data_IF_279125897133
#
_entry.id   IF_279125897133
#
_cell.length_a   1.000
_cell.length_b   1.000
_cell.length_c   1.000
_cell.angle_alpha   90.00
_cell.angle_beta   90.00
_cell.angle_gamma   90.00
#
_symmetry.space_group_name_H-M   'P 1'
#
loop_
_entity.id
_entity.type
_entity.pdbx_description
1 polymer ?
#
# COMPACT_ATOMS: atom_id res chain seq x y z
N UNK A 1 -16.74 0.57 3.49
CA UNK A 1 -18.34 -0.60 3.74
C UNK A 1 -17.54 0.11 5.47
N UNK A 2 -19.24 0.21 5.87
CA UNK A 2 -18.76 0.14 7.61
C UNK A 2 -18.52 -0.90 8.13
N UNK A 3 -18.25 -1.04 9.52
CA UNK A 3 -17.93 -2.39 10.39
C UNK A 3 -18.83 -2.82 10.84
N UNK A 4 -19.47 -4.33 10.34
CA UNK A 4 -20.79 -4.97 10.65
C UNK A 4 -20.24 -5.75 11.92
N UNK A 5 -19.26 -5.81 12.59
CA UNK A 5 -18.20 -6.63 13.60
C UNK A 5 -18.10 -5.60 14.72
N UNK A 6 -18.50 -5.39 15.62
CA UNK A 6 -18.40 -5.47 16.87
C UNK A 6 -17.94 -5.87 17.77
N UNK A 7 -16.42 -5.36 18.51
CA UNK A 7 -15.92 -5.97 19.68
C UNK A 7 -16.51 -5.22 20.70
N UNK A 8 -15.83 -6.38 21.91
CA UNK A 8 -15.81 -5.32 23.29
C UNK A 8 -15.26 -3.83 23.54
N UNK A 9 -14.25 -4.13 22.08
CA UNK A 9 -13.81 -2.39 22.59
C UNK A 9 -14.48 -1.37 21.89
N UNK A 10 -15.67 -1.60 20.46
CA UNK A 10 -16.13 -0.72 20.14
C UNK A 10 -17.47 -0.88 21.44
N UNK A 11 -17.73 -1.65 21.64
CA UNK A 11 -18.80 -1.41 22.83
C UNK A 11 -18.46 -0.87 24.15
N UNK A 12 -17.07 -0.84 24.77
CA UNK A 12 -16.63 0.04 25.71
C UNK A 12 -16.72 1.65 25.05
N UNK A 13 -16.52 1.55 24.14
CA UNK A 13 -15.90 2.74 23.45
C UNK A 13 -17.54 4.07 23.44
N UNK A 14 -18.35 3.18 22.85
CA UNK A 14 -20.08 3.49 22.62
C UNK A 14 -20.35 3.89 24.17
N UNK A 15 -20.13 2.90 24.95
CA UNK A 15 -20.58 3.34 26.75
C UNK A 15 -19.70 4.29 27.15
N UNK A 16 -18.75 4.84 27.20
CA UNK A 16 -17.93 5.79 27.35
C UNK A 16 -18.72 6.99 26.63
N UNK A 17 -18.89 7.24 25.48
CA UNK A 17 -19.54 8.33 24.61
C UNK A 17 -20.48 8.89 25.30
N UNK A 18 -21.51 7.70 25.92
CA UNK A 18 -22.88 7.68 26.37
C UNK A 18 -22.57 8.36 27.51
N UNK A 19 -21.77 8.13 28.34
CA UNK A 19 -21.35 8.49 29.93
C UNK A 19 -20.93 9.61 29.86
N UNK A 20 -20.27 10.38 28.61
CA UNK A 20 -20.21 12.01 28.78
C UNK A 20 -20.89 12.67 27.89
N UNK A 21 -22.03 12.14 27.52
CA UNK A 21 -23.06 12.84 26.98
C UNK A 21 -22.79 13.08 25.46
N UNK A 22 -21.56 12.35 24.86
CA UNK A 22 -20.85 12.78 23.20
C UNK A 22 -21.74 11.38 22.59
N UNK A 23 -22.02 10.54 23.14
CA UNK A 23 -22.80 8.66 22.67
C UNK A 23 -23.34 8.71 21.35
N UNK A 24 -23.95 9.69 21.16
CA UNK A 24 -24.27 10.25 19.84
C UNK A 24 -23.40 10.22 18.70
N UNK A 25 -21.97 10.90 18.63
CA UNK A 25 -21.29 10.94 18.11
C UNK A 25 -20.65 9.45 17.40
N UNK A 26 -20.64 8.41 18.00
CA UNK A 26 -20.48 7.04 18.35
C UNK A 26 -21.26 6.83 16.40
N UNK A 27 -20.40 5.77 15.77
CA UNK A 27 -20.44 5.48 14.51
C UNK A 27 -19.68 4.12 14.42
N UNK A 28 -19.90 3.08 13.04
CA UNK A 28 -19.29 1.84 13.21
C UNK A 28 -18.07 2.82 12.36
N UNK A 29 -16.18 1.89 12.46
CA UNK A 29 -15.41 2.29 11.49
C UNK A 29 -15.65 2.00 9.85
N UNK A 30 -15.15 2.97 9.61
CA UNK A 30 -14.96 2.75 8.30
C UNK A 30 -14.00 1.55 7.62
N UNK A 31 -14.53 0.77 7.30
CA UNK A 31 -13.03 -0.22 6.54
C UNK A 31 -13.21 -0.80 5.09
N UNK A 32 -12.25 -1.40 4.39
CA UNK A 32 -12.34 -1.96 3.38
C UNK A 32 -12.56 -3.11 3.59
N UNK A 33 -13.31 -3.57 4.01
CA UNK A 33 -13.83 -4.82 4.31
C UNK A 33 -15.01 -5.59 3.48
N UNK A 34 -14.92 -6.36 2.59
CA UNK A 34 -16.20 -7.07 2.13
C UNK A 34 -16.60 -8.18 3.04
N UNK A 35 -17.67 -8.26 3.58
CA UNK A 35 -18.57 -8.52 4.37
C UNK A 35 -19.72 -9.67 3.74
N UNK A 36 -19.82 -11.01 4.41
CA UNK A 36 -20.94 -11.61 3.72
C UNK A 36 -22.21 -10.61 4.06
N UNK A 37 -23.27 -11.11 2.78
CA UNK A 37 -24.79 -10.57 3.10
C UNK A 37 -25.11 -11.11 4.67
N UNK A 38 -26.18 -10.08 4.98
CA UNK A 38 -27.07 -10.62 6.53
C UNK A 38 -27.49 -11.83 6.62
N UNK A 39 -27.17 -12.40 7.57
CA UNK A 39 -28.00 -13.85 7.79
C UNK A 39 -27.07 -14.35 7.12
N UNK A 40 -25.49 -14.15 6.29
CA UNK A 40 -24.68 -15.36 6.40
C UNK A 40 -23.71 -15.55 7.18
N UNK A 41 -23.03 -16.73 6.76
CA UNK A 41 -21.48 -17.10 7.06
C UNK A 41 -20.50 -16.32 6.29
N UNK A 42 -19.44 -15.78 7.24
CA UNK A 42 -18.19 -15.67 6.25
C UNK A 42 -17.53 -16.77 5.55
N UNK A 43 -16.66 -15.84 4.44
CA UNK A 43 -15.87 -17.33 4.18
C UNK A 43 -16.33 -17.86 2.41
N UNK A 44 -17.23 -17.13 1.98
CA UNK A 44 -17.52 -17.28 0.79
C UNK A 44 -17.07 -16.72 -0.03
N UNK A 45 -16.90 -16.84 -1.38
CA UNK A 45 -15.96 -16.30 -2.68
C UNK A 45 -16.81 -15.49 -3.51
N UNK A 46 -17.41 -14.19 -3.98
CA UNK A 46 -17.95 -13.93 -4.69
C UNK A 46 -17.12 -13.54 -6.32
N UNK A 47 -17.51 -13.08 -7.07
CA UNK A 47 -16.86 -12.28 -8.32
C UNK A 47 -16.85 -10.81 -8.28
N UNK A 48 -15.95 -10.39 -8.64
CA UNK A 48 -15.93 -8.86 -8.17
C UNK A 48 -16.85 -8.29 -7.86
N UNK A 49 -17.14 -7.42 -6.42
CA UNK A 49 -18.35 -6.53 -6.26
C UNK A 49 -18.32 -5.35 -5.97
N UNK A 50 -16.63 -4.94 -6.36
CA UNK A 50 -16.22 -3.31 -6.84
C UNK A 50 -16.22 -2.36 -8.02
N UNK A 51 -15.73 -3.34 -9.05
CA UNK A 51 -14.83 -3.01 -10.51
C UNK A 51 -15.98 -3.43 -11.35
N UNK A 52 -17.26 -3.52 -11.26
CA UNK A 52 -18.12 -4.13 -12.51
C UNK A 52 -17.55 -6.14 -12.34
N UNK A 53 -17.26 -6.64 -11.81
CA UNK A 53 -16.85 -7.69 -12.46
C UNK A 53 -15.40 -7.97 -13.05
N UNK A 54 -14.84 -7.08 -13.15
CA UNK A 54 -12.99 -6.82 -14.07
C UNK A 54 -12.20 -7.17 -12.97
N UNK A 55 -12.41 -6.97 -11.95
CA UNK A 55 -11.23 -6.96 -10.75
C UNK A 55 -11.62 -8.57 -10.58
N UNK A 56 -10.60 -9.15 -8.85
CA UNK A 56 -10.19 -10.31 -8.67
C UNK A 56 -11.48 -10.64 -7.72
N UNK A 57 -11.75 -11.90 -7.95
CA UNK A 57 -13.01 -13.03 -6.93
C UNK A 57 -12.10 -11.84 -5.35
N UNK A 58 -13.22 -11.83 -4.65
CA UNK A 58 -13.34 -11.46 -3.42
C UNK A 58 -14.11 -12.56 -2.87
N UNK A 59 -13.62 -12.69 -1.09
CA UNK A 59 -13.98 -13.74 -0.11
C UNK A 59 -14.41 -12.47 1.07
N UNK A 60 -15.25 -13.04 1.65
CA UNK A 60 -16.15 -12.36 2.64
C UNK A 60 -15.48 -12.98 4.00
N UNK A 61 -15.59 -12.00 5.06
CA UNK A 61 -15.09 -11.78 6.41
C UNK A 61 -15.46 -12.63 7.07
N UNK A 62 -14.17 -13.67 7.79
CA UNK A 62 -14.35 -14.48 8.70
C UNK A 62 -14.50 -14.03 10.00
N UNK A 63 -14.42 -12.59 10.25
CA UNK A 63 -13.76 -12.43 11.39
C UNK A 63 -12.74 -12.83 12.26
N UNK A 64 -11.48 -13.48 11.43
CA UNK A 64 -10.44 -14.09 12.25
C UNK A 64 -9.96 -13.01 13.32
N UNK A 65 -9.74 -11.87 12.58
CA UNK A 65 -8.92 -10.62 13.91
C UNK A 65 -7.61 -10.59 12.57
N UNK A 66 -6.70 -11.22 11.55
CA UNK A 66 -5.71 -11.43 11.54
C UNK A 66 -5.86 -9.74 10.32
N UNK A 67 -6.05 -8.90 10.41
CA UNK A 67 -6.37 -7.38 9.74
C UNK A 67 -5.24 -6.65 9.85
N UNK A 68 -4.74 -6.99 10.87
CA UNK A 68 -3.44 -6.01 11.31
C UNK A 68 -2.10 -6.95 10.83
N UNK A 69 -2.75 -8.03 10.36
CA UNK A 69 -1.26 -9.06 9.59
C UNK A 69 -1.20 -9.59 8.46
N UNK A 70 -2.61 -9.24 8.00
CA UNK A 70 -3.03 -9.06 6.48
C UNK A 70 -4.19 -10.18 6.21
N UNK A 71 -5.11 -10.15 5.44
CA UNK A 71 -6.60 -10.51 5.57
C UNK A 71 -5.85 -12.13 4.47
N UNK A 72 -5.82 -12.99 5.10
CA UNK A 72 -5.48 -14.50 4.45
C UNK A 72 -6.77 -14.85 3.60
N UNK A 73 -8.17 -14.44 3.87
CA UNK A 73 -9.22 -14.76 3.66
C UNK A 73 -9.88 -13.85 2.25
N UNK A 74 -9.01 -13.01 1.53
CA UNK A 74 -9.26 -12.05 0.99
C UNK A 74 -10.69 -11.16 0.60
N UNK A 75 -10.72 -10.70 1.81
CA UNK A 75 -12.11 -10.14 2.26
C UNK A 75 -11.38 -8.74 2.45
N UNK A 76 -10.34 -8.03 2.63
CA UNK A 76 -9.23 -7.18 2.96
C UNK A 76 -9.16 -6.13 1.67
N UNK A 77 -10.44 -5.08 0.95
CA UNK A 77 -9.96 -4.74 -0.38
C UNK A 77 -8.42 -3.69 -0.23
N UNK A 78 -7.15 -4.61 -0.14
CA UNK A 78 -5.77 -4.24 -0.46
C UNK A 78 -5.57 -4.07 -1.55
N UNK A 79 -4.50 -3.05 -2.08
CA UNK A 79 -4.18 -2.40 -2.90
C UNK A 79 -3.66 -4.00 -4.24
N UNK A 80 -3.13 -4.47 -3.76
CA UNK A 80 -2.86 -6.00 -4.53
C UNK A 80 -4.32 -6.26 -5.20
N UNK A 81 -5.42 -5.61 -4.77
CA UNK A 81 -6.55 -6.44 -5.25
C UNK A 81 -7.14 -5.34 -6.07
N UNK A 82 -6.52 -4.38 -5.56
CA UNK A 82 -7.62 -3.03 -6.85
C UNK A 82 -6.24 -2.27 -7.44
N UNK A 83 -6.00 -1.27 -7.55
CA UNK A 83 -5.06 -0.62 -8.27
C UNK A 83 -3.85 -1.01 -8.65
N UNK A 84 -3.23 -1.82 -8.16
CA UNK A 84 -1.81 -2.89 -8.23
C UNK A 84 -2.38 -3.87 -9.11
N UNK A 85 -3.51 -4.81 -9.09
CA UNK A 85 -3.91 -5.62 -9.24
C UNK A 85 -4.64 -4.71 -11.25
N UNK A 86 -4.90 -3.38 -10.89
CA UNK A 86 -5.53 -3.10 -12.44
C UNK A 86 -4.01 -2.93 -13.04
N UNK A 87 -2.92 -2.15 -12.77
CA UNK A 87 -1.54 -1.84 -13.40
C UNK A 87 -1.59 -3.12 -14.23
N UNK A 88 -1.00 -4.46 -13.16
CA UNK A 88 -0.45 -5.17 -13.77
C UNK A 88 -1.33 -5.40 -14.89
N UNK A 89 -2.60 -5.46 -15.08
CA UNK A 89 -3.65 -6.51 -15.75
C UNK A 89 -3.34 -5.02 -16.80
N UNK A 90 -3.22 -3.85 -16.90
CA UNK A 90 -2.48 -2.51 -17.88
C UNK A 90 -1.26 -2.88 -18.64
N UNK A 91 -0.04 -4.07 -17.94
CA UNK A 91 1.14 -4.03 -18.41
C UNK A 91 2.02 -3.52 -17.41
N UNK A 92 1.44 -2.99 -16.66
CA UNK A 92 2.59 -2.40 -15.19
C UNK A 92 3.48 -3.44 -15.01
N UNK A 93 4.31 -3.44 -14.72
CA UNK A 93 5.66 -5.01 -13.54
C UNK A 93 5.87 -4.16 -12.37
N UNK A 94 5.16 -5.40 -11.63
CA UNK A 94 6.01 -5.27 -10.13
C UNK A 94 7.20 -5.88 -9.55
N UNK A 95 8.36 -5.35 -9.56
CA UNK A 95 9.45 -6.07 -9.19
C UNK A 95 9.66 -6.51 -7.76
N UNK A 96 9.05 -7.24 -7.15
CA UNK A 96 9.45 -7.54 -5.64
C UNK A 96 10.56 -7.41 -5.57
N UNK A 97 11.26 -7.66 -3.78
CA UNK A 97 12.42 -7.59 -3.22
C UNK A 97 13.45 -6.80 -3.82
N UNK A 98 12.63 -5.74 -4.53
CA UNK A 98 13.65 -4.65 -5.35
C UNK A 98 13.89 -3.37 -4.53
N UNK A 99 15.22 -3.37 -4.04
CA UNK A 99 14.72 -2.16 -3.12
C UNK A 99 15.93 -1.14 -3.64
N UNK A 100 15.67 0.19 -4.37
CA UNK A 100 16.28 1.30 -4.67
C UNK A 100 17.26 1.56 -4.02
N UNK A 101 18.37 2.13 -4.16
CA UNK A 101 19.64 2.30 -3.56
C UNK A 101 20.73 3.54 -3.84
N UNK A 102 20.04 3.58 -5.25
CA UNK A 102 20.54 5.02 -5.95
C UNK A 102 20.13 5.47 -7.07
N UNK A 103 20.12 7.03 -7.52
CA UNK A 103 19.45 7.09 -8.40
C UNK A 103 19.93 8.46 -8.81
N UNK A 104 20.35 8.69 -10.36
CA UNK A 104 21.12 9.95 -10.65
C UNK A 104 20.92 10.10 -12.17
N UNK A 105 20.59 11.15 -12.69
CA UNK A 105 20.36 12.16 -14.02
C UNK A 105 20.76 11.52 -14.93
N UNK A 106 20.48 11.23 -16.21
CA UNK A 106 21.14 10.90 -17.21
C UNK A 106 22.32 11.90 -17.85
N UNK A 107 23.73 11.53 -18.38
CA UNK A 107 24.57 12.34 -19.38
C UNK A 107 25.10 13.64 -18.34
N UNK A 108 24.64 13.65 -16.94
CA UNK A 108 25.44 14.71 -16.27
C UNK A 108 24.18 15.64 -16.05
N UNK A 109 23.30 15.56 -16.63
CA UNK A 109 22.02 16.54 -16.76
C UNK A 109 21.27 16.87 -15.46
N UNK A 110 21.72 18.04 -14.47
CA UNK A 110 21.25 17.90 -13.20
C UNK A 110 19.66 17.66 -13.15
N UNK A 111 19.12 18.51 -14.69
CA UNK A 111 17.76 18.68 -14.48
C UNK A 111 16.80 17.54 -14.52
N UNK A 112 17.50 16.38 -15.34
CA UNK A 112 17.07 14.91 -15.16
C UNK A 112 16.64 15.58 -17.05
N UNK A 113 16.41 15.98 -17.67
CA UNK A 113 15.92 16.51 -19.11
C UNK A 113 15.80 15.02 -19.54
N UNK A 114 17.39 13.96 -19.37
CA UNK A 114 17.63 12.90 -20.49
C UNK A 114 17.28 11.65 -19.85
N UNK A 115 16.95 11.59 -18.58
CA UNK A 115 16.32 10.37 -17.62
C UNK A 115 16.91 10.46 -16.99
N UNK A 116 16.80 9.44 -16.09
CA UNK A 116 17.73 8.48 -14.97
C UNK A 116 18.40 7.47 -14.99
N UNK A 117 19.46 7.41 -14.08
CA UNK A 117 19.94 5.75 -14.04
C UNK A 117 19.52 5.49 -12.39
N UNK A 118 18.66 4.77 -12.24
CA UNK A 118 18.15 3.61 -11.11
C UNK A 118 18.98 2.44 -10.60
N UNK A 119 19.47 2.36 -9.54
CA UNK A 119 20.53 1.51 -9.07
C UNK A 119 19.27 1.05 -8.10
N UNK A 120 19.38 -0.57 -8.65
CA UNK A 120 18.41 -1.28 -7.20
C UNK A 120 19.42 -2.55 -6.81
N UNK A 121 19.27 -3.02 -5.68
CA UNK A 121 19.44 -4.37 -4.77
C UNK A 121 18.37 -5.32 -4.19
N UNK A 122 18.69 -6.73 -3.97
CA UNK A 122 17.81 -7.61 -3.78
C UNK A 122 17.26 -7.27 -2.36
N UNK A 123 16.56 -6.93 -1.85
CA UNK A 123 15.98 -6.84 0.07
C UNK A 123 16.18 -7.74 0.97
N UNK A 124 15.79 -9.25 -0.05
CA UNK A 124 15.86 -10.08 1.11
C UNK A 124 17.80 -10.68 0.66
N UNK A 125 18.30 -10.54 -0.43
CA UNK A 125 19.54 -11.21 -0.49
C UNK A 125 20.84 -10.79 0.92
N UNK A 126 21.86 -11.71 1.77
CA UNK A 126 22.15 -11.44 2.50
C UNK A 126 23.70 -11.40 2.11
N UNK A 127 23.60 -12.19 1.10
CA UNK A 127 25.56 -11.97 0.59
C UNK A 127 25.82 -11.16 -1.07
N UNK A 128 25.14 -12.29 -2.33
CA UNK A 128 24.84 -11.26 -3.40
C UNK A 128 24.22 -10.58 -3.33
N UNK A 129 23.76 -9.03 -3.31
CA UNK A 129 22.98 -8.30 -3.43
C UNK A 129 22.17 -7.81 -4.31
N UNK A 130 22.54 -8.72 -5.65
CA UNK A 130 22.10 -8.65 -6.90
C UNK A 130 22.15 -7.43 -8.19
N UNK A 131 22.77 -6.68 -7.74
CA UNK A 131 22.89 -4.88 -7.97
C UNK A 131 22.70 -4.77 -9.51
N UNK A 132 21.64 -4.14 -9.45
CA UNK A 132 21.02 -3.95 -10.93
C UNK A 132 21.07 -2.53 -11.49
N UNK A 133 20.65 -1.84 -12.35
CA UNK A 133 21.03 -0.68 -12.91
C UNK A 133 19.88 -0.38 -13.98
N UNK A 134 19.02 0.33 -13.52
CA UNK A 134 18.40 0.95 -14.74
C UNK A 134 17.81 1.87 -15.36
N UNK A 135 17.65 1.81 -16.48
CA UNK A 135 17.75 3.26 -17.05
C UNK A 135 15.74 3.44 -17.34
N UNK A 136 15.55 4.46 -16.92
CA UNK A 136 14.07 4.83 -16.86
C UNK A 136 14.28 7.21 -17.75
N UNK A 137 13.10 7.39 -18.31
CA UNK A 137 12.61 8.66 -18.21
C UNK A 137 12.27 9.84 -17.27
N UNK A 138 11.26 8.92 -16.11
CA UNK A 138 10.75 9.21 -15.09
C UNK A 138 10.86 8.62 -14.03
N UNK A 139 11.26 8.67 -12.44
CA UNK A 139 11.12 8.29 -11.49
C UNK A 139 10.00 9.29 -10.19
N UNK A 140 9.77 8.53 -9.95
CA UNK A 140 8.02 9.06 -8.64
C UNK A 140 8.50 7.58 -7.64
N UNK A 141 8.63 8.23 -6.28
CA UNK A 141 8.90 8.36 -5.32
C UNK A 141 7.80 8.20 -4.63
N UNK A 142 7.35 7.18 -4.28
CA UNK A 142 6.62 6.14 -3.57
C UNK A 142 6.84 5.13 -2.20
N UNK A 143 8.06 5.92 -1.33
CA UNK A 143 8.52 4.30 -0.55
C UNK A 143 8.38 4.86 1.06
N UNK A 144 6.56 5.20 1.08
CA UNK A 144 6.03 5.71 2.08
C UNK A 144 6.56 7.38 2.66
N UNK A 145 6.31 7.57 4.01
CA UNK A 145 6.68 9.00 4.72
C UNK A 145 8.38 8.69 4.71
N UNK A 146 8.57 7.94 5.77
CA UNK A 146 10.14 7.90 6.13
C UNK A 146 10.93 7.84 4.99
N UNK A 147 10.38 6.38 3.84
CA UNK A 147 11.43 5.84 3.02
C UNK A 147 11.83 6.47 2.11
N UNK A 148 10.68 7.36 1.51
CA UNK A 148 10.83 8.81 0.53
C UNK A 148 12.00 9.57 1.24
N UNK A 149 11.47 10.34 2.32
CA UNK A 149 12.56 11.64 2.66
C UNK A 149 13.56 10.83 2.97
N UNK A 150 13.84 9.78 3.23
CA UNK A 150 15.49 8.98 3.54
C UNK A 150 16.10 9.32 2.55
N UNK A 151 15.82 8.35 1.39
CA UNK A 151 15.78 8.66 -0.05
C UNK A 151 16.54 9.73 -0.29
N UNK A 152 16.03 11.02 -0.73
CA UNK A 152 15.67 11.86 -0.91
C UNK A 152 16.92 12.53 -0.05
N UNK A 153 16.78 12.44 0.92
CA UNK A 153 18.09 13.41 1.76
C UNK A 153 19.21 12.38 1.82
N UNK A 154 19.48 11.32 1.50
CA UNK A 154 20.98 10.52 1.32
C UNK A 154 21.37 10.65 -0.39
N UNK A 155 20.14 11.14 -1.60
CA UNK A 155 20.82 11.35 -2.54
C UNK A 155 21.61 12.55 -3.05
N UNK A 156 20.72 13.47 -2.10
CA UNK A 156 20.70 15.44 -2.18
C UNK A 156 22.49 15.10 -1.02
N UNK A 157 22.63 14.91 -0.22
CA UNK A 157 23.88 14.50 0.34
C UNK A 157 25.17 14.08 -0.16
N UNK A 158 25.12 12.91 -1.03
CA UNK A 158 25.99 12.36 -1.88
C UNK A 158 25.91 12.71 -3.10
N UNK A 159 25.28 14.13 -3.47
CA UNK A 159 25.39 14.70 -4.89
C UNK A 159 24.74 14.21 -5.73
N UNK A 160 23.69 13.01 -5.92
CA UNK A 160 23.39 12.46 -7.14
C UNK A 160 22.27 12.82 -7.28
N UNK A 161 21.41 13.73 -6.46
CA UNK A 161 20.56 14.53 -7.10
C UNK A 161 20.51 16.22 -6.69
N UNK A 162 21.60 16.68 -6.84
CA UNK A 162 21.66 18.19 -6.42
C UNK A 162 21.09 19.21 -6.04
N UNK A 163 19.78 19.05 -6.65
CA UNK A 163 18.80 19.78 -7.22
C UNK A 163 17.72 19.95 -6.51
N UNK A 164 18.02 19.36 -5.03
CA UNK A 164 16.54 18.54 -4.20
C UNK A 164 16.76 19.66 -3.26
N UNK A 165 15.67 21.15 -2.93
CA UNK A 165 15.40 21.69 -2.38
C UNK A 165 15.60 21.57 -0.77
N UNK A 166 16.77 22.96 -0.05
CA UNK A 166 17.08 22.76 1.07
C UNK A 166 15.85 22.87 2.34
N UNK A 167 14.70 23.35 1.79
CA UNK A 167 13.21 23.76 2.56
C UNK A 167 12.09 22.56 2.48
#
# INVERSE_FOLDING_TARGET
TDNKIFGPADHMLKKMGEAVGVGHTFKPTRVATFFPPEGEEGGKTYPDPYFNGEGPDRGTCTACGGCMTGCKHNAKNTLDKNYLYFAEKNGAKVYEETKVVGVKPLNGKADGSDGYEVTTECSSSWFNKQRRTWRVRNVIFSASSLGTQEMLFRLKQSGSLPNISDD
#
